data_IF_551410212858
#
_entry.id   IF_551410212858
#
_cell.length_a   1.000
_cell.length_b   1.000
_cell.length_c   1.000
_cell.angle_alpha   90.00
_cell.angle_beta   90.00
_cell.angle_gamma   90.00
#
_symmetry.space_group_name_H-M   'P 1'
#
loop_
_entity.id
_entity.type
_entity.pdbx_description
1 polymer ?
#
# COMPACT_ATOMS: atom_id res chain seq x y z
N UNK A 1 -53.62 -16.50 -4.92
CA UNK A 1 -52.91 -16.20 -3.97
C UNK A 1 -51.72 -15.26 -4.04
N UNK A 2 -50.93 -15.05 -5.13
CA UNK A 2 -49.77 -14.39 -5.59
C UNK A 2 -49.34 -13.60 -5.42
N UNK A 3 -50.60 -12.47 -5.42
CA UNK A 3 -50.66 -10.84 -5.83
C UNK A 3 -50.40 -10.47 -4.53
N UNK A 4 -50.42 -10.59 -3.23
CA UNK A 4 -50.79 -9.95 -2.04
C UNK A 4 -49.53 -10.24 -0.99
N UNK A 5 -48.48 -11.44 -1.58
CA UNK A 5 -46.91 -10.99 -1.02
C UNK A 5 -46.02 -10.37 -1.35
N UNK A 6 -46.08 -9.74 -2.91
CA UNK A 6 -45.75 -8.83 -3.98
C UNK A 6 -45.76 -7.22 -3.05
N UNK A 7 -46.91 -6.87 -2.60
CA UNK A 7 -46.89 -5.64 -2.12
C UNK A 7 -46.35 -5.27 -0.78
N UNK A 8 -46.03 -6.45 -0.21
CA UNK A 8 -45.61 -5.83 1.27
C UNK A 8 -44.08 -6.05 1.05
N UNK A 9 -43.33 -6.78 0.30
CA UNK A 9 -42.00 -6.60 0.02
C UNK A 9 -41.40 -5.26 -0.43
N UNK A 10 -42.20 -4.65 -1.26
CA UNK A 10 -41.97 -2.74 -1.63
C UNK A 10 -42.22 -2.12 -0.58
N UNK A 11 -42.90 -2.36 0.57
CA UNK A 11 -43.62 -1.09 1.46
C UNK A 11 -42.20 -1.41 2.59
N UNK A 12 -41.56 -2.41 2.65
CA UNK A 12 -40.37 -2.69 3.62
C UNK A 12 -39.24 -1.61 2.90
N UNK A 13 -38.94 -1.99 2.25
CA UNK A 13 -38.11 -1.53 1.32
C UNK A 13 -38.37 0.25 1.14
N UNK A 14 -39.26 0.45 0.65
CA UNK A 14 -39.47 1.84 0.76
C UNK A 14 -39.32 2.79 2.45
N UNK A 15 -39.92 2.40 3.24
CA UNK A 15 -39.89 2.46 5.01
C UNK A 15 -38.05 2.37 5.20
N UNK A 16 -37.12 1.20 4.65
CA UNK A 16 -36.01 1.50 4.93
C UNK A 16 -34.76 2.55 4.30
N UNK A 17 -35.38 2.69 3.28
CA UNK A 17 -34.61 3.55 2.51
C UNK A 17 -34.68 5.29 3.10
N UNK A 18 -36.55 5.26 3.71
CA UNK A 18 -36.71 6.45 3.62
C UNK A 18 -36.05 7.24 5.50
N UNK A 19 -36.15 5.83 6.00
CA UNK A 19 -34.90 5.73 7.60
C UNK A 19 -33.53 6.00 7.81
N UNK A 20 -32.94 5.41 6.13
CA UNK A 20 -31.89 5.88 5.92
C UNK A 20 -31.44 6.89 5.21
N UNK A 21 -32.06 7.82 4.39
CA UNK A 21 -32.24 9.26 4.23
C UNK A 21 -32.68 10.16 5.12
N UNK A 22 -33.35 10.20 6.35
CA UNK A 22 -33.86 10.62 7.23
C UNK A 22 -32.98 10.66 8.57
N UNK A 23 -31.76 9.52 8.82
CA UNK A 23 -31.05 9.03 9.38
C UNK A 23 -29.45 10.16 8.64
N UNK A 24 -29.71 9.55 7.64
CA UNK A 24 -28.26 10.60 6.68
C UNK A 24 -28.43 12.53 6.33
N UNK A 25 -29.73 12.87 6.70
CA UNK A 25 -30.23 14.66 6.91
C UNK A 25 -30.15 14.74 8.45
N UNK A 26 -30.45 13.84 9.08
CA UNK A 26 -30.53 14.63 10.66
C UNK A 26 -29.13 14.14 11.53
N UNK A 27 -28.75 13.05 10.57
CA UNK A 27 -26.77 13.57 11.13
C UNK A 27 -26.22 13.07 10.18
N UNK A 28 -25.92 14.16 9.76
CA UNK A 28 -24.91 14.99 8.76
C UNK A 28 -23.00 14.21 8.91
N UNK A 29 -22.75 13.42 8.27
CA UNK A 29 -21.65 13.21 8.20
C UNK A 29 -20.77 14.03 7.91
N UNK A 30 -19.93 14.98 9.09
CA UNK A 30 -19.28 16.15 8.70
C UNK A 30 -18.68 15.75 7.70
N UNK A 31 -18.93 17.02 7.19
CA UNK A 31 -17.58 16.64 5.86
C UNK A 31 -16.40 17.58 6.13
N UNK A 32 -14.96 16.17 5.82
CA UNK A 32 -14.04 16.42 6.30
C UNK A 32 -13.69 17.79 6.11
N UNK A 33 -13.32 18.60 7.59
CA UNK A 33 -13.29 19.95 7.63
C UNK A 33 -11.65 20.41 6.57
N UNK A 34 -11.07 20.60 5.98
CA UNK A 34 -9.97 20.79 4.62
C UNK A 34 -9.28 21.17 5.88
N UNK A 35 -7.82 20.47 6.52
CA UNK A 35 -6.99 20.47 7.73
C UNK A 35 -6.34 21.35 6.80
N UNK A 36 -5.96 22.87 6.76
CA UNK A 36 -5.32 23.51 6.25
C UNK A 36 -3.65 23.19 6.36
N UNK A 37 -2.87 23.02 5.44
CA UNK A 37 -1.40 22.48 5.73
C UNK A 37 -0.50 23.33 6.42
N UNK A 38 -0.99 24.81 6.18
CA UNK A 38 -0.34 25.55 7.01
C UNK A 38 0.13 25.21 8.77
N UNK A 39 -0.78 24.46 9.49
CA UNK A 39 -1.07 24.54 10.65
C UNK A 39 -0.41 22.52 10.87
N UNK A 40 0.65 22.16 9.71
CA UNK A 40 0.85 20.74 10.09
C UNK A 40 2.30 20.64 11.33
N UNK A 41 2.61 20.13 11.63
CA UNK A 41 4.20 19.92 12.39
C UNK A 41 5.23 20.04 11.33
N UNK A 42 4.99 19.30 10.24
CA UNK A 42 6.14 19.45 9.16
C UNK A 42 6.16 20.83 8.63
N UNK A 43 5.01 21.61 7.84
CA UNK A 43 5.25 22.79 7.64
C UNK A 43 5.70 24.08 8.52
N UNK A 44 5.31 23.59 9.90
CA UNK A 44 5.68 24.33 10.71
C UNK A 44 7.28 24.28 10.87
N UNK A 45 7.78 23.31 10.87
CA UNK A 45 9.34 22.72 10.56
C UNK A 45 9.85 23.23 9.71
N UNK A 46 9.41 23.25 8.81
CA UNK A 46 10.20 24.04 7.28
C UNK A 46 9.76 25.23 7.21
N UNK A 47 9.40 26.11 7.89
CA UNK A 47 9.48 27.50 8.18
C UNK A 47 10.06 28.10 9.18
N UNK A 48 9.87 27.42 10.33
CA UNK A 48 10.19 27.35 11.76
C UNK A 48 11.82 26.93 11.76
N UNK A 49 12.54 25.71 11.69
CA UNK A 49 13.71 25.33 11.88
C UNK A 49 14.76 25.01 10.48
N UNK A 50 15.63 25.98 10.18
CA UNK A 50 16.69 26.30 9.14
C UNK A 50 17.17 25.08 8.77
N UNK A 51 17.76 24.10 9.79
CA UNK A 51 18.44 23.27 10.02
C UNK A 51 17.50 21.50 9.66
N UNK A 52 16.10 22.01 9.67
CA UNK A 52 15.03 20.79 9.03
C UNK A 52 15.08 20.95 8.06
N UNK A 53 14.46 22.29 7.36
CA UNK A 53 14.26 22.57 6.22
C UNK A 53 15.51 22.16 4.83
N UNK A 54 17.07 22.38 5.34
CA UNK A 54 18.07 22.04 5.10
C UNK A 54 18.09 20.69 4.68
N UNK A 55 17.97 20.17 6.08
CA UNK A 55 17.98 18.58 5.89
C UNK A 55 17.00 17.66 4.98
N UNK A 56 16.00 18.13 4.57
CA UNK A 56 14.67 17.89 3.52
C UNK A 56 15.30 17.86 2.24
N UNK A 57 15.71 19.58 2.07
CA UNK A 57 16.35 19.72 0.97
C UNK A 57 17.80 18.45 0.33
N UNK A 58 18.46 18.21 1.12
CA UNK A 58 19.51 17.10 0.93
C UNK A 58 18.83 15.78 0.83
N UNK A 59 17.80 15.37 1.35
CA UNK A 59 17.08 13.94 1.25
C UNK A 59 16.14 14.51 0.11
N UNK A 60 15.48 15.30 -0.63
CA UNK A 60 15.15 15.11 -2.17
C UNK A 60 15.72 15.22 -3.17
N UNK A 61 17.37 15.96 -3.17
CA UNK A 61 18.87 15.96 -3.50
C UNK A 61 19.36 14.31 -3.39
N UNK A 62 18.77 13.18 -2.66
CA UNK A 62 19.03 11.98 -3.16
C UNK A 62 20.56 11.95 -2.12
N UNK A 63 20.50 12.77 -1.16
CA UNK A 63 21.69 12.54 0.23
C UNK A 63 21.72 12.63 1.76
N UNK A 64 20.98 11.68 1.88
CA UNK A 64 20.63 11.17 3.00
C UNK A 64 21.56 11.24 4.02
N UNK A 65 23.12 10.75 3.85
CA UNK A 65 24.01 10.97 4.29
C UNK A 65 24.77 12.41 5.43
N UNK A 66 23.89 13.43 3.99
CA UNK A 66 24.28 14.46 4.85
C UNK A 66 23.05 14.97 5.30
N UNK A 67 22.02 14.43 5.09
CA UNK A 67 20.62 15.14 5.68
C UNK A 67 20.68 14.65 7.15
N UNK A 68 20.92 13.64 7.40
CA UNK A 68 21.41 13.08 8.98
C UNK A 68 21.91 13.34 9.81
N UNK A 69 22.48 14.67 9.75
CA UNK A 69 23.76 14.98 10.93
C UNK A 69 22.73 16.55 11.15
N UNK A 70 21.77 17.01 10.09
CA UNK A 70 21.16 18.07 10.10
C UNK A 70 20.17 17.78 10.69
N UNK A 71 19.34 16.76 10.68
CA UNK A 71 18.02 16.39 11.22
C UNK A 71 18.82 16.10 12.73
N UNK A 72 19.30 15.96 13.16
CA UNK A 72 20.24 15.95 14.39
C UNK A 72 20.58 16.82 15.41
N UNK A 73 20.89 17.85 13.88
CA UNK A 73 20.89 19.68 15.03
C UNK A 73 20.15 19.84 15.14
N UNK A 74 18.96 19.82 14.06
CA UNK A 74 17.44 20.03 14.09
C UNK A 74 16.50 19.93 15.82
N UNK A 75 17.07 18.79 15.92
CA UNK A 75 16.25 18.08 17.00
C UNK A 75 16.09 19.01 18.28
N UNK A 76 16.89 19.51 18.96
CA UNK A 76 16.88 20.17 20.03
C UNK A 76 16.05 21.67 19.99
N UNK A 77 15.80 22.18 18.92
CA UNK A 77 14.69 23.22 18.26
C UNK A 77 13.51 22.66 18.46
N UNK A 78 13.09 21.65 18.50
CA UNK A 78 11.82 21.45 18.39
C UNK A 78 10.73 22.09 19.52
N UNK A 79 9.80 22.37 19.56
CA UNK A 79 8.80 23.37 19.82
C UNK A 79 8.22 22.47 20.89
N UNK A 80 7.52 21.75 20.35
CA UNK A 80 6.92 20.32 21.10
C UNK A 80 7.01 19.33 20.63
N UNK A 81 6.30 18.19 21.38
CA UNK A 81 6.36 16.76 21.32
C UNK A 81 5.73 16.34 20.11
N UNK A 82 5.19 16.81 18.68
CA UNK A 82 4.47 17.00 17.41
C UNK A 82 5.65 17.42 16.76
N UNK A 83 6.90 17.99 16.69
CA UNK A 83 7.55 18.60 15.78
C UNK A 83 9.26 17.66 16.43
N UNK A 84 9.26 16.86 18.25
CA UNK A 84 9.66 16.48 18.14
C UNK A 84 9.71 14.94 17.46
N UNK A 85 8.66 14.34 17.39
CA UNK A 85 8.41 13.18 17.51
C UNK A 85 8.60 13.07 15.35
N UNK A 86 8.44 14.40 14.56
CA UNK A 86 8.33 14.66 13.14
C UNK A 86 9.56 14.40 12.80
N UNK A 87 10.89 15.07 13.67
CA UNK A 87 12.13 14.97 13.48
C UNK A 87 12.89 13.86 13.58
N UNK A 88 12.78 13.27 14.96
CA UNK A 88 13.20 11.60 14.82
C UNK A 88 12.34 10.61 14.13
N UNK A 89 11.18 10.98 13.26
CA UNK A 89 10.80 10.24 12.37
C UNK A 89 11.68 9.79 11.22
N UNK A 90 12.40 11.49 10.65
CA UNK A 90 13.02 11.73 9.63
C UNK A 90 14.63 11.44 10.19
N UNK A 91 14.55 11.21 11.46
CA UNK A 91 16.23 10.54 11.68
C UNK A 91 16.24 9.21 11.56
N UNK A 92 15.15 8.63 12.08
CA UNK A 92 15.20 7.32 11.84
C UNK A 92 15.35 6.82 10.17
N UNK A 93 14.24 7.37 9.35
CA UNK A 93 14.03 7.12 8.14
C UNK A 93 15.60 7.45 7.31
N UNK A 94 16.35 8.75 7.68
CA UNK A 94 17.94 8.95 7.28
C UNK A 94 18.80 7.66 7.79
N UNK A 95 18.44 7.45 8.65
CA UNK A 95 19.21 5.48 9.16
C UNK A 95 18.95 4.92 8.67
N UNK A 96 17.77 5.04 8.02
CA UNK A 96 17.52 3.24 7.05
C UNK A 96 17.82 3.47 5.95
N UNK A 97 18.33 4.70 5.08
CA UNK A 97 18.75 4.94 3.87
C UNK A 97 20.22 5.11 3.72
N UNK A 98 21.00 5.88 4.59
CA UNK A 98 22.30 6.39 4.97
C UNK A 98 23.02 4.85 4.70
N UNK A 99 24.29 4.57 4.50
CA UNK A 99 25.17 4.05 4.90
C UNK A 99 25.12 2.58 4.38
N UNK A 100 24.73 2.62 2.86
CA UNK A 100 24.13 1.52 2.58
C UNK A 100 22.79 0.67 2.81
N UNK A 101 22.52 1.11 3.33
CA UNK A 101 20.61 0.60 3.93
C UNK A 101 20.85 0.35 5.56
N UNK A 102 21.09 0.36 6.07
CA UNK A 102 21.40 0.13 7.29
C UNK A 102 20.22 0.15 8.28
N UNK A 103 19.16 -0.62 7.60
CA UNK A 103 17.76 -1.27 8.10
C UNK A 103 18.04 -1.49 9.35
N UNK A 104 18.88 -2.34 10.19
CA UNK A 104 18.92 -2.67 11.81
C UNK A 104 19.28 -1.64 12.22
N UNK A 105 19.87 -0.75 12.47
CA UNK A 105 20.27 0.68 12.88
C UNK A 105 18.76 1.48 12.69
N UNK A 106 17.66 1.43 12.01
CA UNK A 106 16.93 2.06 12.03
C UNK A 106 15.57 1.31 13.32
N UNK A 107 15.65 0.00 13.57
CA UNK A 107 14.49 -0.63 13.96
C UNK A 107 14.59 -0.02 14.94
N UNK A 108 15.47 -0.17 16.63
CA UNK A 108 15.40 0.24 17.44
C UNK A 108 14.50 2.45 17.75
N UNK A 109 15.16 2.96 16.46
CA UNK A 109 14.63 4.62 16.43
C UNK A 109 13.15 4.35 16.05
N UNK A 110 12.52 3.69 15.27
CA UNK A 110 11.21 3.35 15.02
C UNK A 110 10.34 2.79 16.44
N UNK A 111 11.06 1.90 16.67
CA UNK A 111 10.55 1.69 18.11
C UNK A 111 10.43 2.36 19.32
N UNK A 112 11.16 3.67 19.78
CA UNK A 112 11.19 4.22 20.49
C UNK A 112 9.93 5.20 19.86
N UNK A 113 10.09 5.63 18.59
CA UNK A 113 9.06 6.91 18.01
C UNK A 113 7.33 6.22 18.32
N UNK A 114 7.14 4.73 18.10
CA UNK A 114 6.19 4.10 18.43
C UNK A 114 5.66 4.14 19.86
N UNK A 115 6.41 4.01 20.57
CA UNK A 115 6.16 4.03 22.24
C UNK A 115 6.19 5.19 22.89
N UNK A 116 6.95 6.39 22.48
CA UNK A 116 6.55 7.45 22.78
C UNK A 116 4.91 8.19 22.77
N UNK A 117 4.43 8.14 23.72
CA UNK A 117 3.22 8.66 23.83
C UNK A 117 2.92 9.92 23.49
N UNK A 118 3.59 10.88 23.51
CA UNK A 118 4.19 12.19 23.58
C UNK A 118 3.93 12.61 22.49
N UNK A 119 4.40 11.81 21.83
CA UNK A 119 3.94 12.25 19.87
C UNK A 119 2.86 11.85 19.31
N UNK A 120 2.40 12.62 18.07
CA UNK A 120 1.63 12.23 17.57
C UNK A 120 1.58 10.82 17.38
N UNK A 121 0.07 10.20 17.21
CA UNK A 121 -0.80 8.93 16.65
C UNK A 121 -0.58 8.65 15.15
N UNK A 122 -0.38 9.57 14.50
CA UNK A 122 0.46 9.50 13.23
C UNK A 122 1.55 9.33 13.21
N UNK A 123 2.38 9.92 13.82
CA UNK A 123 4.32 9.77 14.04
C UNK A 123 4.26 8.33 14.78
N UNK A 124 3.40 7.37 15.80
CA UNK A 124 3.55 6.52 16.42
C UNK A 124 3.47 5.41 14.95
N UNK A 125 2.12 5.48 14.74
CA UNK A 125 1.38 4.49 13.16
C UNK A 125 2.78 4.17 12.19
N UNK A 126 2.98 5.61 11.89
CA UNK A 126 3.50 5.64 10.43
C UNK A 126 5.38 5.19 10.91
N UNK A 127 5.52 4.88 12.03
CA UNK A 127 7.28 4.42 12.51
C UNK A 127 7.32 2.80 12.66
N UNK A 128 5.50 2.35 13.13
CA UNK A 128 5.25 0.88 13.34
C UNK A 128 4.83 0.15 11.76
N UNK A 129 4.48 1.16 10.77
CA UNK A 129 4.76 0.91 9.58
C UNK A 129 5.80 0.63 8.69
N UNK A 130 6.52 1.81 9.24
CA UNK A 130 8.18 1.49 9.01
C UNK A 130 8.83 0.37 8.88
N UNK A 131 8.54 -0.45 10.22
CA UNK A 131 9.37 -1.32 10.43
C UNK A 131 8.53 -2.60 9.63
N UNK A 132 7.42 -2.81 9.09
CA UNK A 132 6.55 -3.41 8.13
C UNK A 132 7.29 -3.39 6.87
N UNK A 133 7.63 -2.27 6.37
CA UNK A 133 7.93 -1.69 4.97
C UNK A 133 9.61 -2.49 4.79
N UNK A 134 10.35 -2.55 5.87
CA UNK A 134 11.42 -3.06 5.74
C UNK A 134 11.91 -4.29 5.49
N UNK A 135 10.74 -5.35 5.93
CA UNK A 135 10.90 -6.38 5.59
C UNK A 135 10.38 -6.77 3.76
N UNK A 136 9.62 -6.00 3.27
CA UNK A 136 9.06 -6.14 2.04
C UNK A 136 10.08 -5.49 1.24
N UNK A 137 11.16 -4.65 1.48
CA UNK A 137 12.53 -4.05 1.03
C UNK A 137 13.38 -4.92 0.95
N UNK A 138 13.47 -6.00 1.92
CA UNK A 138 14.77 -6.26 2.04
C UNK A 138 15.07 -7.92 2.42
N UNK A 139 13.69 -8.37 2.59
CA UNK A 139 13.45 -9.83 3.31
C UNK A 139 14.47 -10.34 4.24
N UNK A 140 15.24 -9.66 4.72
CA UNK A 140 16.38 -10.04 5.56
C UNK A 140 15.84 -10.34 6.88
N UNK A 141 16.39 -11.61 7.60
CA UNK A 141 15.48 -12.61 8.53
C UNK A 141 16.26 -11.41 9.63
N UNK A 142 17.43 -11.17 9.62
CA UNK A 142 17.71 -10.33 10.74
C UNK A 142 17.19 -9.26 11.09
N UNK A 143 16.42 -8.57 10.34
CA UNK A 143 15.89 -7.59 10.40
C UNK A 143 14.67 -8.07 11.00
N UNK A 144 14.13 -8.81 10.58
CA UNK A 144 12.54 -9.65 11.05
C UNK A 144 13.22 -10.30 13.02
N UNK A 145 14.09 -10.64 13.00
CA UNK A 145 13.94 -11.20 14.59
C UNK A 145 14.66 -9.82 15.41
N UNK A 146 14.97 -8.60 14.88
CA UNK A 146 15.39 -7.33 15.52
C UNK A 146 13.89 -6.51 15.83
N UNK A 147 12.76 -6.66 14.99
CA UNK A 147 11.63 -6.40 15.11
C UNK A 147 10.72 -7.15 16.27
N UNK A 148 10.45 -8.43 15.99
CA UNK A 148 9.53 -9.13 16.74
C UNK A 148 10.47 -9.42 18.14
N UNK A 149 11.60 -9.00 18.59
CA UNK A 149 12.30 -9.73 20.29
C UNK A 149 12.13 -9.17 21.02
N UNK A 150 10.90 -7.89 20.94
CA UNK A 150 10.63 -7.29 22.16
C UNK A 150 9.32 -7.06 22.12
N UNK A 151 8.69 -6.81 23.57
CA UNK A 151 7.10 -6.34 23.68
C UNK A 151 6.96 -5.01 22.95
N UNK A 152 5.80 -5.06 22.48
CA UNK A 152 4.82 -5.34 22.59
C UNK A 152 4.91 -6.50 20.62
N UNK A 153 6.08 -5.93 19.97
CA UNK A 153 6.58 -6.86 18.62
C UNK A 153 6.23 -8.24 18.88
N UNK A 154 7.13 -8.79 20.32
CA UNK A 154 7.02 -10.10 20.28
C UNK A 154 5.58 -11.01 20.07
N UNK A 155 4.54 -10.57 20.91
CA UNK A 155 3.35 -11.15 20.99
C UNK A 155 2.94 -11.04 19.35
N UNK A 156 3.05 -10.22 18.54
CA UNK A 156 2.78 -9.76 17.18
C UNK A 156 3.25 -11.39 16.32
N UNK A 157 4.33 -11.51 16.52
CA UNK A 157 5.17 -13.20 15.88
C UNK A 157 4.21 -14.43 15.95
N UNK A 158 4.28 -14.51 14.57
CA UNK A 158 3.56 -15.78 14.31
C UNK A 158 5.04 -16.44 14.09
N UNK A 159 4.93 -17.83 14.27
CA UNK A 159 5.93 -18.50 14.42
C UNK A 159 6.48 -19.67 13.16
N UNK A 160 4.95 -19.72 12.61
CA UNK A 160 4.83 -20.78 11.33
C UNK A 160 5.29 -19.62 10.24
N UNK A 161 4.47 -18.64 10.28
CA UNK A 161 4.52 -17.54 9.11
C UNK A 161 4.60 -16.16 8.99
N UNK A 162 5.85 -15.83 8.80
CA UNK A 162 6.48 -14.44 8.58
C UNK A 162 5.19 -13.25 8.26
N UNK A 163 4.67 -14.06 7.00
CA UNK A 163 4.10 -13.34 6.66
C UNK A 163 2.66 -12.59 7.73
N UNK A 164 2.08 -13.79 8.13
CA UNK A 164 1.29 -13.17 9.48
C UNK A 164 1.70 -12.06 10.54
N UNK A 165 3.05 -12.53 10.62
CA UNK A 165 3.92 -11.93 11.75
C UNK A 165 3.50 -10.28 11.26
N UNK A 166 3.66 -9.87 9.78
CA UNK A 166 3.93 -8.72 9.31
C UNK A 166 2.52 -7.85 8.96
N UNK A 167 1.43 -8.91 9.06
CA UNK A 167 0.09 -8.22 8.86
C UNK A 167 -0.28 -8.08 10.43
N UNK A 168 0.30 -8.70 11.34
CA UNK A 168 -0.17 -9.16 12.80
C UNK A 168 0.77 -7.23 13.05
N UNK A 169 1.82 -6.46 12.89
CA UNK A 169 2.47 -5.53 12.69
C UNK A 169 1.91 -4.17 12.04
N UNK A 170 1.54 -4.42 10.83
CA UNK A 170 0.59 -3.56 10.01
C UNK A 170 -0.81 -3.38 10.85
N UNK A 171 -1.53 -4.14 11.32
CA UNK A 171 -3.09 -4.23 12.16
C UNK A 171 -2.81 -3.56 13.48
N UNK A 172 -1.30 -3.48 14.13
CA UNK A 172 -1.08 -2.97 15.34
C UNK A 172 -0.69 -1.52 15.15
N UNK A 173 0.12 -1.20 13.60
CA UNK A 173 0.25 0.26 13.43
C UNK A 173 -0.99 0.99 12.95
N UNK A 174 -2.42 0.26 12.57
CA UNK A 174 -3.77 0.89 12.39
C UNK A 174 -4.38 0.51 13.93
N UNK A 175 -4.31 0.09 14.92
CA UNK A 175 -4.32 0.13 15.90
C UNK A 175 -4.06 1.39 16.84
N UNK A 176 -3.52 2.21 16.54
CA UNK A 176 -2.43 3.60 16.85
C UNK A 176 -2.95 4.39 16.03
N UNK A 177 -2.94 4.50 14.89
CA UNK A 177 -4.27 5.31 13.91
C UNK A 177 -4.08 4.47 12.83
N UNK A 178 -5.35 4.88 11.59
CA UNK A 178 -5.45 3.92 10.26
C UNK A 178 -4.81 5.08 9.45
N UNK A 179 -3.51 4.59 8.50
CA UNK A 179 -2.74 5.16 7.61
C UNK A 179 -2.95 4.02 6.43
N UNK A 180 -3.23 4.10 5.69
CA UNK A 180 -3.98 3.84 4.16
C UNK A 180 -2.86 3.08 3.91
N UNK A 181 -1.34 3.14 3.85
CA UNK A 181 -0.40 1.98 3.88
C UNK A 181 -1.06 0.78 4.44
N UNK A 182 -1.08 1.04 5.78
CA UNK A 182 -1.27 0.00 6.94
C UNK A 182 -2.70 -0.86 6.73
N UNK A 183 -3.63 -0.07 6.20
CA UNK A 183 -5.25 -0.46 6.59
C UNK A 183 -5.29 -1.15 4.61
N UNK A 184 -4.36 -0.85 3.61
CA UNK A 184 -4.43 -1.40 2.62
C UNK A 184 -3.59 -2.63 2.14
N UNK A 185 -2.56 -2.68 3.24
CA UNK A 185 -1.55 -3.62 3.38
C UNK A 185 -1.65 -5.08 3.93
N UNK A 186 -3.01 -4.73 5.30
CA UNK A 186 -3.82 -5.53 6.22
C UNK A 186 -4.82 -6.48 5.09
N UNK A 187 -5.37 -5.25 4.36
CA UNK A 187 -6.74 -5.46 3.17
C UNK A 187 -6.33 -6.91 2.35
N UNK A 188 -4.73 -6.52 1.75
CA UNK A 188 -4.73 -7.50 0.62
C UNK A 188 -4.43 -8.26 1.28
N UNK A 189 -3.52 -8.51 2.30
CA UNK A 189 -3.58 -10.38 3.42
C UNK A 189 -4.94 -11.08 3.10
N UNK A 190 -6.04 -10.20 3.50
CA UNK A 190 -7.43 -10.98 3.38
C UNK A 190 -8.12 -11.16 2.09
N UNK A 191 -7.93 -10.23 0.72
CA UNK A 191 -8.22 -10.07 -0.38
C UNK A 191 -7.37 -11.62 -0.91
N UNK A 192 -6.13 -11.77 -0.44
CA UNK A 192 -5.48 -12.64 -0.67
C UNK A 192 -6.36 -14.01 -0.12
N UNK A 193 -6.57 -13.79 0.93
CA UNK A 193 -7.08 -15.30 1.66
C UNK A 193 -8.37 -15.78 1.08
N UNK A 194 -9.16 -14.97 0.50
CA UNK A 194 -10.42 -14.77 -0.32
C UNK A 194 -10.62 -15.71 -1.62
N UNK A 195 -9.33 -14.68 -2.17
CA UNK A 195 -9.14 -14.98 -3.94
C UNK A 195 -8.35 -16.52 -3.50
N UNK A 196 -7.66 -17.20 -2.59
CA UNK A 196 -6.58 -18.54 -2.59
C UNK A 196 -8.17 -19.49 -2.23
N UNK A 197 -9.16 -19.24 -1.41
CA UNK A 197 -10.21 -19.86 -0.49
C UNK A 197 -11.04 -20.02 -2.46
N UNK A 198 -11.52 -18.95 -3.22
CA UNK A 198 -12.02 -19.09 -4.02
C UNK A 198 -11.44 -20.02 -5.16
N UNK A 199 -10.44 -20.73 -4.98
CA UNK A 199 -9.67 -21.15 -6.02
C UNK A 199 -9.35 -22.48 -5.62
N UNK A 200 -9.31 -22.91 -3.89
CA UNK A 200 -9.01 -23.85 -3.50
C UNK A 200 -10.21 -24.97 -3.47
N UNK A 201 -10.10 -26.24 -3.69
CA UNK A 201 -10.51 -27.88 -3.62
C UNK A 201 -11.68 -27.87 -2.04
N UNK A 202 -12.41 -28.03 -1.99
CA UNK A 202 -13.33 -28.12 -0.86
C UNK A 202 -12.59 -29.25 0.53
N UNK A 203 -11.42 -29.76 0.32
CA UNK A 203 -10.79 -30.28 0.86
C UNK A 203 -9.18 -29.47 1.35
N UNK A 204 -9.28 -28.44 1.04
CA UNK A 204 -8.14 -28.12 1.29
C UNK A 204 -7.36 -27.45 2.52
N UNK A 205 -7.00 -27.32 3.28
CA UNK A 205 -6.79 -26.36 4.26
C UNK A 205 -6.81 -25.00 3.71
N UNK A 206 -6.92 -24.86 3.18
CA UNK A 206 -6.73 -23.38 2.42
C UNK A 206 -8.22 -23.07 1.98
N UNK A 207 -8.97 -23.47 2.31
CA UNK A 207 -10.58 -23.02 2.14
C UNK A 207 -11.12 -22.25 3.30
N UNK A 208 -11.75 -21.34 3.29
CA UNK A 208 -12.39 -20.88 4.70
C UNK A 208 -13.83 -21.47 4.10
N UNK A 209 -14.68 -21.07 5.38
CA UNK A 209 -16.11 -21.18 5.68
C UNK A 209 -16.89 -20.18 4.71
N UNK A 210 -17.88 -20.19 4.45
CA UNK A 210 -18.63 -18.83 3.94
C UNK A 210 -18.82 -17.94 4.90
N UNK A 211 -19.00 -17.98 6.07
CA UNK A 211 -19.23 -17.30 7.16
C UNK A 211 -17.41 -16.78 7.30
N UNK A 212 -16.26 -17.13 7.67
CA UNK A 212 -14.77 -16.66 7.10
C UNK A 212 -15.10 -15.69 6.08
N UNK A 213 -15.51 -15.73 4.84
CA UNK A 213 -15.14 -15.06 3.89
C UNK A 213 -16.31 -14.11 3.62
N UNK A 214 -17.01 -14.08 4.42
CA UNK A 214 -18.13 -13.09 5.37
C UNK A 214 -17.29 -11.81 6.09
N UNK A 215 -16.97 -12.51 6.91
CA UNK A 215 -15.70 -11.73 8.04
C UNK A 215 -14.94 -11.05 7.07
N UNK A 216 -13.86 -11.70 6.49
CA UNK A 216 -12.69 -11.50 5.60
C UNK A 216 -13.50 -10.05 5.02
N UNK A 217 -14.29 -9.78 4.12
CA UNK A 217 -15.21 -9.19 3.11
C UNK A 217 -15.52 -7.99 4.38
N UNK A 218 -16.20 -8.50 5.56
CA UNK A 218 -16.49 -7.05 6.22
C UNK A 218 -15.29 -6.64 6.76
N UNK A 219 -13.63 -6.75 7.30
CA UNK A 219 -12.57 -6.58 7.73
C UNK A 219 -11.95 -5.71 6.29
N UNK A 220 -11.66 -6.17 4.85
CA UNK A 220 -11.78 -5.14 3.79
C UNK A 220 -12.23 -3.95 3.51
N UNK A 221 -13.58 -4.11 3.91
CA UNK A 221 -14.43 -2.73 4.02
C UNK A 221 -13.73 -2.06 4.58
N UNK A 222 -14.02 -2.13 5.95
CA UNK A 222 -13.57 -0.71 6.84
C UNK A 222 -12.04 -0.55 6.97
N UNK A 223 -11.22 -1.58 6.15
CA UNK A 223 -10.19 -1.26 5.92
C UNK A 223 -9.82 0.07 4.73
N UNK A 224 -10.49 -0.84 3.51
CA UNK A 224 -10.60 0.32 2.44
C UNK A 224 -11.43 1.54 2.72
N UNK A 225 -12.13 1.25 3.39
CA UNK A 225 -12.48 3.08 3.97
C UNK A 225 -11.77 3.29 5.48
N UNK A 226 -11.05 3.35 6.02
CA UNK A 226 -10.19 3.63 6.65
C UNK A 226 -9.24 4.87 5.47
N UNK A 227 -8.59 3.47 4.87
CA UNK A 227 -7.76 4.18 3.49
C UNK A 227 -7.80 5.29 3.07
N UNK A 228 -9.16 5.07 2.78
CA UNK A 228 -10.00 6.42 1.71
C UNK A 228 -9.96 7.51 2.50
N UNK A 229 -10.32 7.86 3.67
CA UNK A 229 -10.28 8.68 5.03
C UNK A 229 -8.63 9.46 4.97
N UNK A 230 -8.20 8.27 5.10
CA UNK A 230 -5.89 8.88 4.82
C UNK A 230 -5.63 9.41 3.60
N UNK A 231 -6.26 8.58 2.55
CA UNK A 231 -6.13 9.52 1.25
C UNK A 231 -6.41 10.25 1.05
N UNK A 232 -7.75 10.98 1.39
CA UNK A 232 -8.25 12.32 1.28
C UNK A 232 -7.40 13.11 2.28
N UNK A 233 -6.57 12.72 3.29
CA UNK A 233 -5.45 13.87 3.90
C UNK A 233 -4.39 13.93 3.30
N UNK A 234 -3.97 12.68 2.43
CA UNK A 234 -2.77 12.43 1.49
C UNK A 234 -2.73 13.60 0.82
N UNK A 235 -4.08 13.62 -0.19
CA UNK A 235 -4.36 14.39 -1.17
C UNK A 235 -3.93 15.94 -0.92
N UNK A 236 -4.11 16.11 0.08
CA UNK A 236 -4.09 18.24 0.69
C UNK A 236 -2.47 18.12 1.43
N UNK A 237 -1.68 17.15 1.76
CA UNK A 237 -0.77 17.21 2.43
C UNK A 237 0.90 16.97 1.28
N UNK A 238 1.29 17.94 0.56
CA UNK A 238 2.47 18.14 -0.09
C UNK A 238 3.43 16.76 0.22
N UNK A 239 3.87 16.56 1.41
CA UNK A 239 4.72 15.53 2.04
C UNK A 239 4.46 14.25 1.83
N UNK A 240 3.43 14.06 1.69
CA UNK A 240 2.57 12.45 1.53
C UNK A 240 2.20 12.17 0.19
N UNK A 241 2.14 13.09 -0.59
CA UNK A 241 1.37 13.55 -2.03
C UNK A 241 2.33 12.18 -2.45
N UNK A 242 3.92 12.40 -2.04
CA UNK A 242 4.72 11.07 -2.62
C UNK A 242 4.45 9.82 -2.76
N UNK A 243 3.65 9.71 -1.81
CA UNK A 243 3.40 7.99 -1.55
C UNK A 243 2.09 7.66 -2.23
N UNK A 244 1.21 8.81 -2.78
CA UNK A 244 0.31 8.78 -2.37
C UNK A 244 -0.04 7.69 -4.22
N UNK A 245 0.97 7.49 -5.03
CA UNK A 245 0.56 6.58 -6.50
C UNK A 245 1.01 5.04 -5.76
N UNK A 246 1.76 4.97 -4.75
CA UNK A 246 1.84 3.40 -4.63
C UNK A 246 0.85 2.94 -3.53
N UNK A 247 0.13 3.75 -2.72
CA UNK A 247 -1.48 3.79 -2.02
C UNK A 247 -2.74 3.52 -3.01
N UNK A 248 -2.60 4.29 -4.01
CA UNK A 248 -3.82 4.11 -4.95
C UNK A 248 -3.62 2.76 -5.70
N UNK A 249 -2.28 2.19 -5.97
CA UNK A 249 -1.99 0.73 -6.65
C UNK A 249 -2.58 -0.33 -5.91
N UNK A 250 -1.86 -0.24 -4.27
CA UNK A 250 -2.53 -1.20 -3.64
C UNK A 250 -4.05 -1.49 -3.48
N UNK A 251 -4.32 -0.01 -3.27
CA UNK A 251 -6.06 -0.17 -3.18
C UNK A 251 -6.22 -0.71 -4.88
N UNK A 252 -5.82 -0.69 -5.86
CA UNK A 252 -5.97 -0.83 -7.08
C UNK A 252 -6.29 -2.60 -7.20
N UNK A 253 -4.99 -2.89 -6.48
CA UNK A 253 -4.22 -4.66 -6.07
C UNK A 253 -5.51 -5.23 -5.30
N UNK A 254 -5.66 -4.56 -4.31
CA UNK A 254 -6.43 -5.15 -3.37
C UNK A 254 -8.14 -5.37 -4.06
N UNK A 255 -8.75 -4.52 -4.42
CA UNK A 255 -10.25 -4.86 -5.35
C UNK A 255 -9.84 -5.68 -6.52
N UNK A 256 -8.65 -6.09 -7.54
CA UNK A 256 -8.37 -6.91 -8.67
C UNK A 256 -8.30 -8.42 -8.00
N UNK A 257 -7.89 -8.50 -6.44
CA UNK A 257 -7.93 -9.77 -6.37
C UNK A 257 -9.06 -9.91 -5.85
N UNK A 258 -10.06 -9.23 -5.10
CA UNK A 258 -11.53 -9.64 -4.72
C UNK A 258 -12.65 -10.02 -6.28
N UNK A 259 -11.81 -8.85 -6.76
CA UNK A 259 -13.06 -9.20 -8.44
C UNK A 259 -12.38 -10.33 -8.78
N UNK A 260 -11.16 -11.11 -8.84
CA UNK A 260 -10.32 -12.40 -9.30
C UNK A 260 -11.02 -13.66 -8.62
N UNK A 261 -11.54 -12.88 -7.59
CA UNK A 261 -12.31 -14.19 -6.56
C UNK A 261 -13.91 -14.48 -6.74
N UNK A 262 -14.38 -13.17 -7.41
CA UNK A 262 -15.58 -13.23 -7.87
C UNK A 262 -16.16 -11.78 -7.07
N UNK A 263 -15.36 -11.31 -5.86
CA UNK A 263 -16.61 -10.00 -5.37
C UNK A 263 -16.19 -8.72 -5.64
N UNK A 264 -17.40 -8.39 -6.61
CA UNK A 264 -17.61 -7.18 -7.23
C UNK A 264 -17.97 -6.57 -6.57
N UNK A 265 -18.50 -6.00 -5.15
CA UNK A 265 -19.17 -4.98 -4.25
C UNK A 265 -18.08 -4.36 -3.96
N UNK A 266 -16.40 -4.39 -4.14
CA UNK A 266 -15.94 -3.14 -3.81
C UNK A 266 -15.39 -2.55 -4.95
N UNK A 267 -16.00 -2.72 -6.07
CA UNK A 267 -15.71 -1.88 -7.39
C UNK A 267 -15.17 -2.41 -8.61
N UNK A 268 -14.50 -2.20 -9.65
CA UNK A 268 -14.15 -3.28 -10.75
C UNK A 268 -12.58 -2.31 -10.60
N UNK A 269 -11.48 -3.39 -10.89
CA UNK A 269 -10.35 -3.22 -11.54
C UNK A 269 -9.92 -2.59 -12.17
N UNK A 270 -10.34 -2.41 -13.41
CA UNK A 270 -10.54 -1.17 -14.67
C UNK A 270 -10.63 -0.09 -14.03
N UNK A 271 -11.41 0.55 -12.96
CA UNK A 271 -11.59 2.14 -12.30
C UNK A 271 -10.65 1.98 -11.83
N UNK A 272 -10.35 0.99 -11.04
CA UNK A 272 -9.05 1.42 -9.52
C UNK A 272 -8.06 1.32 -10.13
N UNK A 273 -7.63 1.39 -11.12
CA UNK A 273 -6.49 0.86 -11.65
C UNK A 273 -6.10 2.33 -12.73
N UNK A 274 -7.08 2.84 -13.28
CA UNK A 274 -6.81 3.67 -14.08
C UNK A 274 -7.08 5.15 -13.13
N UNK A 275 -7.70 5.23 -12.19
CA UNK A 275 -7.11 6.09 -10.55
C UNK A 275 -6.06 6.31 -10.52
N UNK A 276 -5.08 4.82 -10.25
CA UNK A 276 -3.61 4.55 -9.51
C UNK A 276 -2.75 5.08 -10.83
N UNK A 277 -2.98 4.36 -11.74
CA UNK A 277 -2.42 5.40 -12.99
C UNK A 277 -2.85 6.98 -13.46
N UNK A 278 -3.75 7.31 -12.89
CA UNK A 278 -3.96 9.17 -13.24
C UNK A 278 -3.11 9.84 -12.19
N UNK A 279 -3.04 8.79 -10.90
CA UNK A 279 -2.00 9.67 -9.80
C UNK A 279 -0.60 9.36 -10.38
N UNK A 280 0.17 9.38 -10.77
CA UNK A 280 1.30 8.90 -11.36
C UNK A 280 2.27 10.05 -11.93
N UNK A 281 2.93 10.77 -11.59
CA UNK A 281 3.66 11.95 -12.38
C UNK A 281 5.06 11.80 -12.85
N UNK A 282 5.48 12.24 -13.81
CA UNK A 282 6.82 12.26 -14.53
C UNK A 282 7.46 12.65 -13.40
N UNK A 283 9.21 11.72 -13.17
CA UNK A 283 10.10 11.93 -12.48
C UNK A 283 10.43 13.47 -13.30
N UNK A 284 11.59 14.22 -12.45
CA UNK A 284 11.95 15.21 -12.68
C UNK A 284 12.93 15.47 -14.10
N UNK A 285 13.30 13.88 -14.57
CA UNK A 285 14.51 13.34 -15.41
C UNK A 285 13.41 13.15 -16.73
N UNK A 286 11.80 13.19 -16.60
CA UNK A 286 10.88 12.95 -17.42
C UNK A 286 10.70 11.22 -17.20
N UNK A 287 11.51 10.38 -16.39
CA UNK A 287 11.21 8.91 -16.47
C UNK A 287 9.88 8.81 -15.90
N UNK A 288 9.12 7.90 -16.47
CA UNK A 288 7.94 7.41 -16.33
C UNK A 288 7.89 6.82 -15.11
N UNK A 289 7.13 6.38 -14.34
CA UNK A 289 6.73 6.22 -12.76
C UNK A 289 6.04 5.24 -12.92
N UNK A 290 4.38 4.90 -13.85
CA UNK A 290 3.81 4.42 -13.55
C UNK A 290 4.09 2.66 -14.03
N UNK A 291 4.74 2.40 -14.62
CA UNK A 291 5.42 0.78 -14.80
C UNK A 291 5.20 -0.40 -13.76
N UNK A 292 4.88 -0.18 -12.58
CA UNK A 292 4.69 -1.35 -12.24
C UNK A 292 2.95 -1.38 -11.78
N UNK A 293 2.54 0.16 -11.88
CA UNK A 293 1.32 -0.10 -11.98
C UNK A 293 0.23 -0.88 -13.49
N UNK A 294 1.34 -0.43 -14.51
CA UNK A 294 1.17 -0.68 -15.85
C UNK A 294 1.15 -2.46 -15.89
N UNK A 295 2.14 -2.93 -15.83
CA UNK A 295 2.73 -4.46 -15.25
C UNK A 295 1.22 -5.33 -14.39
N UNK A 296 0.63 -4.56 -13.19
CA UNK A 296 -0.46 -5.17 -12.64
C UNK A 296 -1.76 -4.94 -13.03
N UNK A 297 -1.70 -3.78 -13.82
CA UNK A 297 -2.99 -3.68 -14.71
C UNK A 297 -3.68 -4.53 -15.84
N UNK A 298 -2.12 -4.89 -16.62
CA UNK A 298 -2.15 -5.89 -17.73
C UNK A 298 -2.48 -6.74 -17.03
N UNK A 299 -1.59 -7.47 -16.10
CA UNK A 299 -2.42 -8.90 -15.44
C UNK A 299 -3.49 -8.89 -14.61
N UNK A 300 -3.82 -8.10 -14.49
CA UNK A 300 -5.85 -8.15 -13.63
C UNK A 300 -6.52 -8.34 -14.74
N UNK A 301 -6.07 -7.02 -15.94
CA UNK A 301 -7.21 -7.71 -17.09
C UNK A 301 -7.07 -8.77 -17.87
N UNK A 302 -6.31 -9.28 -17.66
CA UNK A 302 -6.06 -10.78 -18.41
C UNK A 302 -6.15 -11.69 -17.81
N UNK A 303 -6.14 -11.73 -16.28
CA UNK A 303 -6.68 -12.92 -15.36
C UNK A 303 -7.87 -13.13 -15.20
N UNK A 304 -8.41 -11.74 -15.30
CA UNK A 304 -10.11 -11.92 -14.70
C UNK A 304 -10.83 -11.85 -16.03
N UNK A 305 -10.72 -11.48 -17.17
CA UNK A 305 -11.58 -10.83 -17.95
C UNK A 305 -11.09 -12.13 -19.13
N UNK A 306 -9.72 -12.73 -19.22
CA UNK A 306 -9.14 -13.61 -20.31
C UNK A 306 -9.51 -12.81 -21.99
N UNK A 307 -9.10 -13.96 -22.72
CA UNK A 307 -9.21 -13.32 -24.15
C UNK A 307 -9.78 -12.54 -24.75
N UNK A 308 -11.11 -11.50 -24.08
CA UNK A 308 -11.85 -10.91 -24.48
C UNK A 308 -11.19 -9.48 -24.03
N UNK A 309 -10.62 -9.42 -23.19
CA UNK A 309 -9.56 -8.08 -22.72
C UNK A 309 -8.18 -8.26 -22.95
N UNK A 310 -7.45 -9.50 -23.88
CA UNK A 310 -5.71 -9.39 -23.73
C UNK A 310 -5.32 -8.44 -24.78
N UNK A 311 -6.11 -8.00 -26.06
CA UNK A 311 -5.42 -6.48 -26.92
C UNK A 311 -5.33 -5.32 -25.69
N UNK A 312 -6.28 -5.45 -24.63
CA UNK A 312 -6.36 -4.06 -23.94
C UNK A 312 -5.15 -4.22 -22.84
N UNK A 313 -5.04 -5.77 -22.52
CA UNK A 313 -3.50 -5.90 -21.57
C UNK A 313 -2.37 -5.55 -22.20
N UNK A 314 -2.71 -6.15 -23.70
CA UNK A 314 -1.47 -5.47 -24.57
C UNK A 314 -0.78 -4.32 -24.53
N UNK A 315 -2.24 -3.41 -25.07
CA UNK A 315 -1.66 -1.98 -24.87
C UNK A 315 -1.07 -1.59 -23.90
N UNK A 316 -1.60 -1.84 -22.92
CA UNK A 316 -1.21 -1.45 -21.18
C UNK A 316 0.05 -1.70 -20.88
N UNK A 317 0.44 -2.60 -21.54
CA UNK A 317 1.74 -3.14 -21.24
C UNK A 317 3.12 -2.83 -22.19
N UNK A 318 2.24 -2.78 -23.18
CA UNK A 318 3.27 -1.93 -24.34
C UNK A 318 4.67 -1.24 -24.30
N UNK A 319 3.96 0.07 -23.57
CA UNK A 319 4.89 0.97 -23.12
C UNK A 319 6.72 0.12 -22.56
N UNK A 320 5.96 -0.78 -21.87
CA UNK A 320 7.32 -1.00 -20.86
C UNK A 320 8.29 -2.14 -21.61
N UNK A 321 8.26 -2.52 -22.93
CA UNK A 321 9.43 -2.93 -23.52
C UNK A 321 9.71 -2.29 -24.97
N UNK A 322 8.44 -1.03 -25.49
CA UNK A 322 8.28 -1.03 -26.76
C UNK A 322 9.33 1.09 -26.30
N UNK A 323 9.34 1.08 -24.95
CA UNK A 323 10.01 2.65 -25.11
C UNK A 323 11.25 2.34 -23.76
N UNK A 324 12.53 2.99 -24.65
CA UNK A 324 13.72 3.33 -23.99
C UNK A 324 13.25 3.65 -22.53
N UNK A 325 12.68 4.53 -22.30
CA UNK A 325 11.91 5.32 -21.13
C UNK A 325 11.69 4.73 -20.26
N UNK A 326 11.74 3.21 -20.11
CA UNK A 326 11.07 2.40 -19.21
C UNK A 326 12.30 1.58 -18.63
N UNK A 327 13.24 1.61 -19.26
CA UNK A 327 14.68 0.48 -18.83
C UNK A 327 15.61 1.26 -17.66
N UNK A 328 15.20 1.97 -17.40
CA UNK A 328 15.88 2.81 -16.28
C UNK A 328 14.94 3.06 -14.94
N UNK A 329 13.67 2.69 -14.95
CA UNK A 329 12.67 2.40 -13.96
C UNK A 329 13.05 1.20 -13.28
N UNK A 330 12.16 1.23 -12.04
CA UNK A 330 12.25 0.13 -11.31
C UNK A 330 11.23 -1.34 -11.52
N UNK A 331 10.36 -0.91 -12.46
CA UNK A 331 10.02 -2.21 -12.96
C UNK A 331 10.99 -3.26 -13.90
N UNK A 332 12.22 -2.87 -14.57
CA UNK A 332 13.12 -3.31 -15.11
C UNK A 332 14.02 -4.29 -14.25
N UNK A 333 14.43 -4.05 -12.85
CA UNK A 333 15.13 -4.29 -11.70
C UNK A 333 14.24 -5.32 -11.43
N UNK A 334 12.79 -5.03 -11.15
CA UNK A 334 11.76 -5.84 -10.72
C UNK A 334 11.59 -7.26 -11.81
N UNK A 335 11.51 -7.35 -12.89
CA UNK A 335 11.80 -8.70 -13.83
C UNK A 335 12.76 -9.34 -13.88
N UNK A 336 14.11 -8.12 -13.82
CA UNK A 336 14.90 -9.54 -13.56
C UNK A 336 15.07 -10.16 -12.31
N UNK A 337 14.83 -9.38 -10.61
CA UNK A 337 14.57 -10.14 -10.02
C UNK A 337 13.44 -11.43 -9.67
N UNK A 338 12.56 -11.05 -10.36
CA UNK A 338 11.94 -12.17 -10.40
C UNK A 338 11.76 -13.58 -11.43
N UNK A 339 12.62 -13.32 -12.05
CA UNK A 339 12.99 -15.09 -12.25
C UNK A 339 13.46 -15.96 -11.53
N UNK A 340 14.89 -14.94 -10.73
CA UNK A 340 14.81 -16.37 -9.52
C UNK A 340 14.01 -16.54 -8.53
N UNK A 341 12.92 -15.37 -8.49
CA UNK A 341 12.38 -15.72 -7.52
C UNK A 341 10.51 -16.25 -7.69
N UNK A 342 10.50 -17.32 -6.77
CA UNK A 342 9.13 -17.58 -7.23
C UNK A 342 7.61 -17.39 -6.54
N UNK A 343 7.64 -15.65 -6.67
CA UNK A 343 6.74 -15.07 -5.97
C UNK A 343 5.80 -14.96 -6.84
N UNK A 344 4.56 -14.41 -6.60
CA UNK A 344 3.59 -14.14 -7.15
C UNK A 344 3.70 -13.31 -8.49
N UNK A 345 4.82 -12.37 -8.39
CA UNK A 345 5.23 -11.30 -9.44
C UNK A 345 5.82 -12.62 -10.83
N UNK A 346 6.13 -13.43 -10.56
CA UNK A 346 6.88 -14.18 -11.28
C UNK A 346 5.50 -14.98 -12.36
N UNK A 347 4.63 -15.61 -10.97
CA UNK A 347 3.40 -15.96 -12.25
C UNK A 347 2.76 -15.03 -13.25
N UNK A 348 3.15 -13.60 -12.64
CA UNK A 348 1.82 -12.79 -13.65
C UNK A 348 3.00 -12.40 -14.92
N UNK A 349 4.56 -12.12 -14.80
CA UNK A 349 5.07 -12.28 -15.69
C UNK A 349 5.13 -13.61 -16.59
N UNK A 350 5.10 -14.70 -16.42
CA UNK A 350 4.62 -15.54 -17.12
C UNK A 350 3.25 -16.09 -17.74
N UNK A 351 2.08 -15.09 -16.95
CA UNK A 351 0.89 -15.49 -17.67
C UNK A 351 0.98 -14.08 -18.78
N UNK A 352 1.31 -13.08 -18.50
CA UNK A 352 1.60 -12.07 -19.27
C UNK A 352 2.14 -12.32 -20.73
N UNK A 353 3.47 -13.02 -20.49
CA UNK A 353 4.35 -13.71 -21.73
C UNK A 353 3.59 -14.70 -22.67
N UNK A 354 2.47 -14.93 -22.23
CA UNK A 354 1.38 -16.51 -23.01
C UNK A 354 0.87 -15.87 -23.68
N UNK A 355 0.64 -14.06 -23.52
CA UNK A 355 -0.61 -13.33 -24.21
C UNK A 355 0.19 -12.90 -25.25
N UNK A 356 0.77 -12.14 -24.64
CA UNK A 356 2.08 -11.28 -25.32
C UNK A 356 3.69 -11.41 -26.15
N UNK A 357 4.10 -12.36 -27.34
CA UNK A 357 5.33 -12.32 -28.04
C UNK A 357 6.25 -11.51 -27.40
N UNK A 358 5.71 -10.30 -27.68
CA UNK A 358 6.62 -9.20 -27.40
C UNK A 358 7.07 -9.16 -26.40
N UNK A 359 6.34 -9.28 -25.55
CA UNK A 359 6.78 -9.14 -24.12
C UNK A 359 7.84 -10.15 -23.63
N UNK A 360 7.22 -11.60 -24.09
CA UNK A 360 7.97 -12.48 -23.76
C UNK A 360 9.48 -12.25 -24.50
N UNK A 361 10.11 -12.10 -25.77
CA UNK A 361 11.09 -11.37 -25.97
C UNK A 361 11.88 -10.35 -25.03
N UNK A 362 11.18 -9.11 -24.38
CA UNK A 362 11.47 -8.46 -23.74
C UNK A 362 12.17 -9.24 -22.52
N UNK A 363 11.41 -9.98 -22.24
CA UNK A 363 11.82 -10.67 -20.60
C UNK A 363 12.81 -11.62 -21.14
N UNK A 364 13.53 -12.20 -21.94
CA UNK A 364 14.21 -13.13 -22.26
C UNK A 364 15.56 -12.02 -22.77
N UNK A 365 15.42 -11.13 -23.25
CA UNK A 365 16.53 -9.40 -23.36
C UNK A 365 17.04 -9.27 -22.08
N UNK A 366 16.25 -9.39 -20.48
CA UNK A 366 16.87 -9.74 -19.79
C UNK A 366 17.21 -10.32 -18.66
N UNK A 367 17.23 -11.77 -19.22
CA UNK A 367 17.93 -12.80 -19.33
C UNK A 367 16.65 -14.01 -18.68
N UNK A 368 15.57 -14.11 -18.89
CA UNK A 368 15.11 -15.20 -19.03
C UNK A 368 14.75 -16.08 -19.67
N UNK A 369 14.69 -17.24 -19.72
CA UNK A 369 14.67 -18.52 -20.60
C UNK A 369 13.67 -18.88 -20.34
N UNK A 370 13.35 -19.96 -21.55
CA UNK A 370 12.07 -21.54 -22.27
C UNK A 370 11.86 -21.90 -20.58
N UNK A 371 12.75 -22.11 -19.37
CA UNK A 371 12.46 -23.23 -18.53
C UNK A 371 11.87 -22.08 -17.50
N UNK A 372 11.72 -21.07 -17.63
CA UNK A 372 11.23 -19.76 -16.56
C UNK A 372 9.62 -19.93 -17.19
N UNK A 373 9.04 -19.90 -17.83
CA UNK A 373 7.93 -19.85 -18.83
C UNK A 373 7.01 -20.85 -18.32
#
# INVERSE_FOLDING_TARGET
MMRTKLSFGIGIVAVLTIALLVWQYLYPVPAPVPRSTAGSPFAALMRDNALFAEAEALLRAGKPELALPKFRAAFPYARNAQEEGQIAFKIAASVMVSNGGSYRAAVPLFKRIATNESYSPITRASAVQKLAAMFFLTSNAMITRDVFKDEPYSSLRDKSNRFVSYRNLLEYASSIHPLASSELGSAEWYARAILRSAHASSTSKWKLTDEDVEIYKGIVRQKIANADEDIARMQNDPNESATLPSVLLRRATVIGLLERGGEMSFGTTDEAFKIALSSFLPSPDGSPQDGIARFYYAYFLAAIYGPTRYEDAIKILAPLYESDAYMSTDVVPLFRRERTLATSNHLYLVTLSRIDPKFKEFLASLGWTEDDF
#
